data_IF_978942542670
#
_entry.id   IF_978942542670
#
_cell.length_a   1.000
_cell.length_b   1.000
_cell.length_c   1.000
_cell.angle_alpha   90.00
_cell.angle_beta   90.00
_cell.angle_gamma   90.00
#
_symmetry.space_group_name_H-M   'P 1'
#
loop_
_entity.id
_entity.type
_entity.pdbx_description
1 polymer ?
#
# COMPACT_ATOMS: atom_id res chain seq x y z
N UNK A 1 75.11 -3.09 -2.23
CA UNK A 1 74.30 -4.51 -1.75
C UNK A 1 72.96 -3.84 -1.44
N UNK A 2 72.04 -5.06 -2.11
CA UNK A 2 70.55 -5.38 -1.23
C UNK A 2 69.67 -4.44 -2.07
N UNK A 3 68.86 -5.09 -3.38
CA UNK A 3 67.49 -5.43 -3.02
C UNK A 3 66.23 -5.17 -3.52
N UNK A 4 65.71 -5.07 -4.70
CA UNK A 4 64.74 -6.02 -5.17
C UNK A 4 63.38 -5.65 -4.64
N UNK A 5 62.70 -5.12 -5.57
CA UNK A 5 61.24 -5.00 -5.65
C UNK A 5 60.15 -4.68 -4.20
N UNK A 6 59.14 -4.62 -4.12
CA UNK A 6 57.91 -4.46 -5.49
C UNK A 6 57.05 -3.01 -5.28
N UNK A 7 56.91 -2.00 -6.38
CA UNK A 7 55.94 -0.43 -6.62
C UNK A 7 54.90 -1.34 -7.30
N UNK A 8 55.26 -2.29 -7.92
CA UNK A 8 54.04 -2.80 -8.85
C UNK A 8 53.37 -3.70 -8.94
N UNK A 9 53.46 -3.77 -7.04
CA UNK A 9 52.14 -5.24 -6.91
C UNK A 9 50.82 -4.26 -5.86
N UNK A 10 50.91 -3.20 -5.63
CA UNK A 10 49.83 -2.67 -5.26
C UNK A 10 48.77 -2.07 -5.93
N UNK A 11 48.85 -1.63 -7.29
CA UNK A 11 47.75 -1.24 -8.29
C UNK A 11 46.67 -2.63 -9.02
N UNK A 12 47.17 -4.13 -8.43
CA UNK A 12 46.13 -5.19 -8.96
C UNK A 12 45.14 -5.45 -7.91
N UNK A 13 45.29 -5.07 -6.49
CA UNK A 13 44.40 -5.57 -5.69
C UNK A 13 43.25 -5.00 -5.37
N UNK A 14 42.99 -3.29 -6.03
CA UNK A 14 42.45 -2.35 -5.62
C UNK A 14 40.86 -3.20 -6.60
N UNK A 15 41.15 -3.41 -8.20
CA UNK A 15 40.54 -3.53 -8.79
C UNK A 15 39.54 -4.27 -9.10
N UNK A 16 39.30 -5.55 -7.55
CA UNK A 16 38.64 -6.72 -8.11
C UNK A 16 37.45 -6.78 -6.70
N UNK A 17 36.47 -5.48 -6.22
CA UNK A 17 35.95 -5.41 -5.02
C UNK A 17 34.37 -4.95 -5.93
N UNK A 18 34.78 -4.51 -6.95
CA UNK A 18 33.22 -3.82 -8.15
C UNK A 18 32.86 -4.89 -8.85
N UNK A 19 32.38 -6.22 -9.01
CA UNK A 19 31.85 -6.94 -8.82
C UNK A 19 30.88 -8.10 -8.34
N UNK A 20 29.36 -7.66 -8.58
CA UNK A 20 28.41 -8.16 -6.90
C UNK A 20 28.19 -7.13 -6.18
N UNK A 21 27.89 -5.83 -5.96
CA UNK A 21 26.64 -5.04 -5.56
C UNK A 21 25.27 -5.08 -6.15
N UNK A 22 24.63 -6.90 -6.82
CA UNK A 22 23.68 -6.95 -7.28
C UNK A 22 22.80 -6.84 -5.83
N UNK A 23 22.08 -5.74 -5.04
CA UNK A 23 21.46 -5.92 -4.17
C UNK A 23 20.40 -6.90 -4.19
N UNK A 24 20.91 -8.61 -3.63
CA UNK A 24 19.93 -9.20 -3.78
C UNK A 24 18.87 -8.88 -2.08
N UNK A 25 18.01 -8.04 -2.65
CA UNK A 25 16.97 -7.98 -1.89
C UNK A 25 16.35 -8.74 -1.21
N UNK A 26 16.75 -9.01 0.36
CA UNK A 26 16.29 -9.68 0.78
C UNK A 26 14.61 -9.66 0.97
N UNK A 27 13.79 -9.87 0.36
CA UNK A 27 12.68 -9.53 0.15
C UNK A 27 11.65 -10.42 1.78
N UNK A 28 11.59 -9.68 3.10
CA UNK A 28 11.06 -9.99 3.81
C UNK A 28 9.69 -9.86 2.77
N UNK A 29 8.98 -10.79 2.93
CA UNK A 29 7.42 -11.30 2.72
C UNK A 29 6.72 -10.30 3.54
N UNK A 30 6.97 -10.77 4.83
CA UNK A 30 6.31 -10.35 6.14
C UNK A 30 6.31 -8.87 6.52
N UNK A 31 7.47 -8.30 6.07
CA UNK A 31 7.65 -6.77 6.21
C UNK A 31 7.72 -5.94 5.11
N UNK A 32 7.83 -6.75 3.51
CA UNK A 32 8.06 -5.92 2.68
C UNK A 32 6.45 -5.84 1.74
N UNK A 33 5.73 -6.26 2.07
CA UNK A 33 4.03 -6.59 1.05
C UNK A 33 3.02 -5.92 1.59
N UNK A 34 2.97 -4.58 0.57
CA UNK A 34 1.66 -3.46 1.60
C UNK A 34 0.55 -4.23 0.69
N UNK A 35 -0.18 -4.29 1.46
CA UNK A 35 -1.69 -5.12 1.51
C UNK A 35 -2.33 -3.80 0.27
N UNK A 36 -2.11 -2.94 0.92
CA UNK A 36 -2.47 -1.77 -0.15
C UNK A 36 -2.32 -1.82 -1.80
N UNK A 37 -0.83 -2.24 -1.76
CA UNK A 37 -0.24 -2.19 -3.40
C UNK A 37 -0.95 -3.46 -3.36
N UNK A 38 -0.98 -4.73 -3.09
CA UNK A 38 -1.21 -5.34 -3.76
C UNK A 38 -2.52 -5.80 -4.37
N UNK A 39 -3.79 -5.18 -3.66
CA UNK A 39 -4.98 -5.00 -4.07
C UNK A 39 -5.22 -3.52 -5.53
N UNK A 40 -4.32 -2.65 -4.57
CA UNK A 40 -3.85 -1.51 -6.02
C UNK A 40 -3.52 -1.82 -7.44
N UNK A 41 -2.68 -2.98 -7.50
CA UNK A 41 -2.18 -3.93 -8.67
C UNK A 41 -3.27 -4.66 -9.54
N UNK A 42 -3.98 -5.63 -8.51
CA UNK A 42 -5.06 -6.03 -8.99
C UNK A 42 -5.97 -5.55 -9.57
N UNK A 43 -6.96 -4.39 -9.08
CA UNK A 43 -7.50 -3.11 -9.62
C UNK A 43 -6.92 -2.87 -10.91
N UNK A 44 -5.64 -2.23 -10.92
CA UNK A 44 -5.21 -1.66 -12.14
C UNK A 44 -5.29 -3.15 -13.47
N UNK A 45 -4.73 -4.42 -13.28
CA UNK A 45 -4.76 -5.18 -13.77
C UNK A 45 -6.57 -5.53 -13.85
N UNK A 46 -7.45 -4.93 -13.86
CA UNK A 46 -8.86 -5.23 -14.51
C UNK A 46 -10.00 -5.68 -13.56
N UNK A 47 -9.02 -6.62 -12.85
CA UNK A 47 -9.74 -7.53 -11.58
C UNK A 47 -10.66 -6.60 -10.67
N UNK A 48 -10.82 -5.92 -10.28
CA UNK A 48 -11.50 -4.87 -9.56
C UNK A 48 -12.93 -5.15 -9.34
N UNK A 49 -13.40 -5.48 -7.82
CA UNK A 49 -14.72 -6.12 -7.49
C UNK A 49 -15.12 -5.48 -6.88
N UNK A 50 -16.34 -5.00 -6.49
CA UNK A 50 -16.78 -4.62 -4.84
C UNK A 50 -16.21 -5.12 -3.73
N UNK A 51 -15.63 -6.36 -4.09
CA UNK A 51 -15.10 -7.12 -2.56
C UNK A 51 -13.51 -6.28 -2.67
N UNK A 52 -13.13 -6.61 -3.57
CA UNK A 52 -11.70 -6.16 -4.13
C UNK A 52 -11.30 -4.57 -3.67
N UNK A 53 -12.78 -3.47 -4.19
CA UNK A 53 -12.33 -2.07 -3.47
C UNK A 53 -12.54 -2.34 -2.04
N UNK A 54 -13.48 -2.84 -1.22
CA UNK A 54 -13.82 -2.70 -0.03
C UNK A 54 -12.84 -3.16 0.52
N UNK A 55 -12.17 -4.44 0.44
CA UNK A 55 -11.00 -5.03 1.31
C UNK A 55 -9.60 -3.94 1.07
N UNK A 56 -9.71 -3.37 -0.43
CA UNK A 56 -8.62 -2.35 -0.21
C UNK A 56 -8.77 -0.61 0.47
N UNK A 57 -10.15 -0.53 0.51
CA UNK A 57 -10.44 0.61 1.54
C UNK A 57 -10.25 0.12 3.11
N UNK A 58 -10.42 -1.28 3.16
CA UNK A 58 -10.24 -1.48 4.95
C UNK A 58 -8.77 -1.55 4.81
N UNK A 59 -8.40 -2.07 3.99
CA UNK A 59 -6.56 -1.86 4.32
C UNK A 59 -6.11 -0.26 4.85
N UNK A 60 -6.51 0.48 3.41
CA UNK A 60 -5.85 1.44 3.65
C UNK A 60 -6.75 2.65 4.98
N UNK A 61 -7.77 2.16 5.89
CA UNK A 61 -8.56 2.62 6.95
C UNK A 61 -7.32 2.02 8.15
N UNK A 62 -7.28 0.72 8.28
CA UNK A 62 -5.98 0.20 8.90
C UNK A 62 -4.72 0.93 9.08
N UNK A 63 -4.40 1.49 8.00
CA UNK A 63 -2.94 2.06 7.73
C UNK A 63 -3.30 3.71 7.87
N UNK A 64 -4.52 4.23 9.01
CA UNK A 64 -4.48 5.35 8.91
C UNK A 64 -5.00 6.33 7.68
N UNK A 65 -4.54 6.01 6.44
CA UNK A 65 -4.95 6.66 5.27
C UNK A 65 -6.38 6.83 4.86
N UNK A 66 -7.09 7.91 5.67
CA UNK A 66 -8.61 8.13 5.57
C UNK A 66 -9.06 8.87 4.24
N UNK A 67 -8.07 9.38 3.54
CA UNK A 67 -8.26 9.78 2.20
C UNK A 67 -8.64 8.57 1.05
N UNK A 68 -7.50 7.75 1.25
CA UNK A 68 -7.92 6.50 0.06
C UNK A 68 -8.50 5.51 0.85
N UNK A 69 -9.09 5.54 2.08
CA UNK A 69 -9.67 4.61 2.38
C UNK A 69 -11.47 4.90 1.64
N UNK A 70 -11.26 6.08 2.25
CA UNK A 70 -12.65 6.80 1.89
C UNK A 70 -13.24 6.49 0.45
N UNK A 71 -12.21 7.04 -0.40
CA UNK A 71 -12.53 7.46 -1.77
C UNK A 71 -12.64 5.41 -2.37
N UNK A 72 -12.35 4.74 -1.44
CA UNK A 72 -12.24 3.47 -2.05
C UNK A 72 -13.52 2.65 -1.33
N UNK A 73 -14.16 3.33 0.01
CA UNK A 73 -15.22 2.85 0.28
C UNK A 73 -16.57 3.66 -0.47
N UNK A 74 -16.58 4.58 -0.76
CA UNK A 74 -17.48 5.35 -2.00
C UNK A 74 -17.51 4.58 -3.26
N UNK A 75 -16.44 4.04 -3.75
CA UNK A 75 -16.71 3.13 -4.94
C UNK A 75 -17.16 1.98 -4.55
N UNK A 76 -17.23 1.07 -3.47
CA UNK A 76 -17.89 0.09 -3.15
C UNK A 76 -19.56 0.64 -3.17
N UNK A 77 -20.04 1.69 -2.55
CA UNK A 77 -21.26 2.12 -2.42
C UNK A 77 -21.98 2.65 -4.12
N UNK A 78 -20.87 3.15 -4.72
CA UNK A 78 -21.67 3.25 -6.02
C UNK A 78 -22.13 2.46 -6.75
N UNK A 79 -21.71 1.15 -6.40
CA UNK A 79 -21.98 -0.39 -7.10
C UNK A 79 -22.96 -1.02 -6.05
N UNK A 80 -22.76 -1.18 -5.00
CA UNK A 80 -23.38 -1.90 -4.15
C UNK A 80 -24.14 -1.03 -3.25
N UNK A 81 -25.67 -1.40 -3.19
CA UNK A 81 -26.89 -0.38 -2.43
C UNK A 81 -26.83 -0.83 -1.42
N UNK A 82 -26.25 -2.16 -0.45
CA UNK A 82 -25.97 -2.31 0.89
C UNK A 82 -24.80 -2.16 1.04
N UNK A 83 -24.79 -1.90 2.68
CA UNK A 83 -23.69 -2.10 3.00
C UNK A 83 -23.64 -2.78 4.78
N UNK A 84 -22.78 -3.34 5.40
CA UNK A 84 -22.53 -3.75 6.61
C UNK A 84 -21.97 -2.38 7.35
N UNK A 85 -23.19 -2.85 8.58
CA UNK A 85 -23.26 -1.53 9.90
C UNK A 85 -21.06 -1.35 9.93
N UNK A 86 -20.47 -2.51 10.05
CA UNK A 86 -19.19 -2.30 10.30
C UNK A 86 -18.24 -1.49 9.05
N UNK A 87 -19.05 -1.55 7.75
CA UNK A 87 -18.44 -1.24 6.79
C UNK A 87 -18.78 0.81 6.66
N UNK A 88 -19.98 0.87 7.12
CA UNK A 88 -20.52 2.17 7.51
C UNK A 88 -19.67 2.95 8.51
N UNK A 89 -19.57 2.21 9.53
CA UNK A 89 -18.86 2.86 10.71
C UNK A 89 -17.39 3.03 10.46
N UNK A 90 -16.65 2.37 9.28
CA UNK A 90 -15.52 2.90 9.03
C UNK A 90 -15.02 3.22 7.93
N UNK A 91 -16.38 3.82 7.23
CA UNK A 91 -16.36 5.28 6.28
C UNK A 91 -16.81 6.38 7.10
N UNK A 92 -18.05 6.20 8.04
CA UNK A 92 -18.12 7.27 9.05
C UNK A 92 -16.58 7.84 9.89
N UNK A 93 -16.04 6.75 10.23
CA UNK A 93 -14.78 7.38 10.87
C UNK A 93 -13.84 7.78 9.93
N UNK A 94 -13.56 7.37 8.92
CA UNK A 94 -13.00 8.20 7.83
C UNK A 94 -12.99 9.44 7.74
N UNK A 95 -14.67 10.03 6.91
CA UNK A 95 -14.97 10.95 7.17
C UNK A 95 -14.71 11.76 8.87
N UNK A 96 -14.84 11.47 9.58
CA UNK A 96 -14.60 12.33 10.76
C UNK A 96 -13.50 12.57 10.82
N UNK A 97 -11.90 11.63 10.76
CA UNK A 97 -10.26 11.76 10.80
C UNK A 97 -10.10 13.03 9.47
N UNK A 98 -11.18 13.26 8.57
CA UNK A 98 -11.00 13.81 7.38
C UNK A 98 -11.16 15.72 7.69
N UNK A 99 -12.26 15.44 8.91
CA UNK A 99 -13.23 16.89 8.99
C UNK A 99 -14.27 16.69 7.87
N UNK A 100 -14.70 16.13 7.40
CA UNK A 100 -15.93 16.10 6.06
C UNK A 100 -16.88 15.40 7.22
N UNK A 101 -18.10 15.81 6.73
CA UNK A 101 -19.44 16.13 6.70
C UNK A 101 -20.26 14.63 6.71
N UNK A 102 -20.31 13.92 7.64
CA UNK A 102 -20.68 12.39 7.97
C UNK A 102 -22.04 12.27 8.33
N UNK A 103 -22.73 13.28 8.61
CA UNK A 103 -24.20 13.54 9.62
C UNK A 103 -24.94 13.43 8.02
N UNK A 104 -24.77 14.20 7.76
CA UNK A 104 -25.33 14.74 6.47
C UNK A 104 -25.08 13.71 5.13
N UNK A 105 -24.08 12.57 4.87
CA UNK A 105 -23.46 12.40 3.91
C UNK A 105 -24.71 11.32 3.34
N UNK A 106 -24.61 11.18 1.87
CA UNK A 106 -25.53 10.59 1.04
C UNK A 106 -25.53 9.17 1.43
N UNK A 107 -24.39 8.45 1.02
CA UNK A 107 -24.00 7.15 1.61
C UNK A 107 -24.52 6.47 2.99
N UNK A 108 -24.14 7.67 3.65
CA UNK A 108 -24.49 7.16 5.15
C UNK A 108 -26.00 7.11 5.64
N UNK A 109 -26.68 7.92 4.64
CA UNK A 109 -28.53 8.40 4.74
C UNK A 109 -29.03 6.98 4.29
N UNK A 110 -28.92 6.97 3.24
CA UNK A 110 -29.51 5.82 1.73
C UNK A 110 -28.78 4.16 2.33
N UNK A 111 -27.63 4.13 3.02
CA UNK A 111 -27.24 2.46 3.45
C UNK A 111 -28.00 2.37 4.93
N UNK A 112 -27.64 3.42 5.57
CA UNK A 112 -28.29 2.68 6.82
C UNK A 112 -29.75 2.44 7.00
N UNK A 113 -30.41 2.69 6.17
CA UNK A 113 -31.81 2.68 6.20
C UNK A 113 -32.30 0.93 5.38
N UNK A 114 -31.41 0.56 4.86
CA UNK A 114 -31.78 -0.39 3.90
C UNK A 114 -31.41 -1.89 5.24
#
# INVERSE_FOLDING_TARGET
>A
MKFLTPFFIFFCVFVSQSFFAQENKKIDVNKDISITKVYEQVIKEGYGTPKVYLDLANAYYFEGNYTNAKKWYEKVFEIEKTASEKTLFRYTQSLKALNEDFINNAYIISLSSN
#
